data_IF_571978943120
#
_entry.id   IF_571978943120
#
_cell.length_a   1.000
_cell.length_b   1.000
_cell.length_c   1.000
_cell.angle_alpha   90.00
_cell.angle_beta   90.00
_cell.angle_gamma   90.00
#
_symmetry.space_group_name_H-M   'P 1'
#
loop_
_entity.id
_entity.type
_entity.pdbx_description
1 polymer ?
#
# COMPACT_ATOMS: atom_id res chain seq x y z
N UNK A 1 14.49 2.40 -36.10
CA UNK A 1 14.19 0.92 -34.92
C UNK A 1 12.63 0.69 -35.20
N UNK A 2 12.40 -0.41 -34.96
CA UNK A 2 11.19 -0.78 -35.54
C UNK A 2 10.15 -0.45 -34.09
N UNK A 3 8.88 -0.36 -34.34
CA UNK A 3 8.37 0.00 -32.98
C UNK A 3 7.74 -0.91 -31.76
N UNK A 4 7.61 -0.29 -30.80
CA UNK A 4 7.27 -1.44 -29.73
C UNK A 4 6.17 -1.85 -29.98
N UNK A 5 6.55 -4.02 -29.73
CA UNK A 5 5.36 -4.69 -29.94
C UNK A 5 4.41 -4.23 -28.91
N UNK A 6 4.42 -4.18 -27.84
CA UNK A 6 4.03 -4.10 -26.74
C UNK A 6 3.70 -2.94 -25.84
N UNK A 7 2.81 -2.44 -25.15
CA UNK A 7 2.45 -1.55 -24.19
C UNK A 7 2.19 -1.56 -22.95
N UNK A 8 2.13 -0.76 -21.77
CA UNK A 8 1.73 -1.02 -20.16
C UNK A 8 0.78 -1.67 -20.51
N UNK A 9 -0.29 -1.31 -21.20
CA UNK A 9 -1.65 -2.16 -20.91
C UNK A 9 -1.67 -3.64 -21.45
N UNK A 10 -0.70 -3.83 -22.16
CA UNK A 10 -0.90 -5.25 -22.66
C UNK A 10 -0.21 -6.15 -21.48
N UNK A 11 0.36 -4.98 -20.67
CA UNK A 11 1.31 -6.13 -18.68
C UNK A 11 -0.02 -5.66 -18.39
N UNK A 12 -0.44 -4.95 -17.78
CA UNK A 12 -1.46 -4.71 -16.94
C UNK A 12 -2.38 -5.45 -17.06
N UNK A 13 -3.13 -5.88 -18.58
CA UNK A 13 -4.27 -6.42 -18.54
C UNK A 13 -3.42 -7.93 -18.55
N UNK A 14 -2.20 -8.64 -18.84
CA UNK A 14 -1.76 -9.71 -18.27
C UNK A 14 -1.58 -9.62 -16.84
N UNK A 15 -0.99 -8.72 -15.79
CA UNK A 15 -1.60 -8.86 -14.17
C UNK A 15 -3.15 -8.94 -14.06
N UNK A 16 -3.82 -8.43 -14.19
CA UNK A 16 -5.34 -8.47 -14.13
C UNK A 16 -5.62 -10.04 -14.08
N UNK A 17 -5.62 -10.78 -15.47
CA UNK A 17 -5.85 -11.72 -16.32
C UNK A 17 -5.08 -13.23 -15.39
N UNK A 18 -3.67 -12.90 -15.28
CA UNK A 18 -2.63 -14.16 -14.47
C UNK A 18 -3.19 -14.69 -13.54
N UNK A 19 -3.46 -15.82 -13.41
CA UNK A 19 -3.86 -16.42 -11.44
C UNK A 19 -2.44 -16.44 -10.64
N UNK A 20 -0.88 -16.27 -11.26
CA UNK A 20 -0.22 -16.84 -10.43
C UNK A 20 1.09 -16.93 -11.15
N UNK A 21 1.68 -17.14 -12.24
CA UNK A 21 3.01 -16.62 -13.00
C UNK A 21 3.07 -14.94 -13.13
N UNK A 22 3.99 -14.20 -12.91
CA UNK A 22 4.30 -13.42 -13.69
C UNK A 22 5.98 -13.37 -14.07
N UNK A 23 5.91 -13.55 -15.39
CA UNK A 23 6.99 -13.92 -16.12
C UNK A 23 6.99 -13.14 -17.39
N UNK A 24 8.40 -12.05 -18.14
CA UNK A 24 7.52 -11.88 -19.77
C UNK A 24 7.66 -13.30 -20.66
N UNK A 25 7.77 -14.02 -20.71
CA UNK A 25 7.82 -15.73 -21.00
C UNK A 25 6.16 -15.94 -20.87
N UNK A 26 5.64 -15.70 -19.85
CA UNK A 26 4.22 -16.06 -19.07
C UNK A 26 3.58 -15.26 -20.33
N UNK A 27 3.43 -14.06 -19.87
CA UNK A 27 3.03 -12.86 -20.42
C UNK A 27 2.90 -13.14 -22.12
N UNK A 28 3.90 -13.45 -22.61
CA UNK A 28 3.60 -13.44 -24.16
C UNK A 28 3.16 -14.75 -24.67
N UNK A 29 3.08 -16.27 -23.78
CA UNK A 29 2.72 -16.99 -24.23
C UNK A 29 1.21 -16.76 -23.93
N UNK A 30 0.67 -16.49 -22.88
CA UNK A 30 -0.97 -16.01 -23.02
C UNK A 30 -1.40 -15.00 -24.06
N UNK A 31 -1.04 -14.69 -24.87
CA UNK A 31 -0.78 -13.54 -25.98
C UNK A 31 -1.98 -13.82 -26.94
N UNK A 32 -3.18 -13.54 -27.23
CA UNK A 32 -3.58 -13.91 -28.72
C UNK A 32 -3.16 -14.11 -29.49
N UNK A 33 -3.66 -14.89 -30.28
CA UNK A 33 -2.83 -15.90 -31.45
C UNK A 33 -3.19 -14.49 -32.48
N UNK A 34 -1.96 -13.70 -32.94
CA UNK A 34 -1.79 -13.14 -34.08
C UNK A 34 -0.43 -13.09 -34.26
N UNK A 35 -0.53 -12.19 -36.11
CA UNK A 35 1.09 -12.81 -36.66
C UNK A 35 2.02 -11.76 -35.59
N UNK A 36 1.65 -10.46 -35.07
CA UNK A 36 2.51 -9.49 -34.54
C UNK A 36 2.22 -9.87 -33.15
N UNK A 37 2.38 -11.15 -32.63
CA UNK A 37 1.99 -11.28 -31.37
C UNK A 37 3.40 -10.74 -30.29
N UNK A 38 3.49 -9.96 -29.64
CA UNK A 38 4.55 -9.59 -28.64
C UNK A 38 5.31 -10.80 -28.41
N UNK A 39 6.41 -11.42 -28.24
CA UNK A 39 7.66 -12.08 -27.52
C UNK A 39 8.22 -11.85 -25.94
N UNK A 40 8.37 -12.59 -25.72
CA UNK A 40 8.66 -12.35 -24.32
C UNK A 40 10.28 -11.28 -24.17
N UNK A 41 10.89 -10.95 -25.14
CA UNK A 41 11.88 -10.08 -25.03
C UNK A 41 10.94 -8.41 -25.33
N UNK A 42 10.11 -8.40 -26.00
CA UNK A 42 9.22 -6.87 -25.86
C UNK A 42 8.92 -6.90 -24.20
N UNK A 43 8.10 -7.98 -23.84
CA UNK A 43 7.47 -7.67 -22.24
C UNK A 43 8.78 -7.38 -21.43
N UNK A 44 9.74 -8.13 -21.34
CA UNK A 44 11.14 -7.76 -20.73
C UNK A 44 11.62 -6.27 -21.00
N UNK A 45 11.95 -5.93 -22.63
CA UNK A 45 12.18 -4.67 -23.16
C UNK A 45 11.45 -3.56 -22.63
N UNK A 46 9.87 -3.65 -22.34
CA UNK A 46 8.78 -2.66 -21.85
C UNK A 46 9.25 -2.36 -20.45
N UNK A 47 9.55 -3.80 -19.32
CA UNK A 47 9.81 -3.16 -17.94
C UNK A 47 11.18 -2.27 -18.26
N UNK A 48 12.21 -2.44 -18.99
CA UNK A 48 13.34 -1.47 -18.97
C UNK A 48 13.21 -0.15 -19.67
N UNK A 49 12.15 -0.21 -20.51
CA UNK A 49 11.91 1.47 -21.31
C UNK A 49 11.27 2.37 -20.68
N UNK A 50 9.64 2.35 -19.90
CA UNK A 50 8.97 2.57 -19.17
C UNK A 50 9.83 3.41 -18.07
N UNK A 51 9.29 4.50 -17.61
CA UNK A 51 9.98 5.58 -16.51
C UNK A 51 9.12 5.26 -15.33
N UNK A 52 9.82 4.73 -14.38
CA UNK A 52 8.61 4.42 -13.07
C UNK A 52 8.22 5.56 -12.28
N UNK A 53 6.96 6.12 -12.49
CA UNK A 53 6.73 7.38 -11.09
C UNK A 53 5.43 7.20 -10.73
N UNK A 54 5.25 7.95 -9.93
CA UNK A 54 3.92 7.62 -9.22
C UNK A 54 3.09 8.94 -10.10
N UNK A 55 3.35 10.08 -10.70
CA UNK A 55 2.15 10.28 -11.18
C UNK A 55 1.75 9.81 -11.91
N UNK A 56 2.07 8.77 -13.00
CA UNK A 56 1.61 7.89 -13.67
C UNK A 56 0.30 7.30 -12.92
N UNK A 57 0.84 6.93 -11.50
CA UNK A 57 -0.44 6.23 -10.54
C UNK A 57 -1.53 7.28 -10.28
N UNK A 58 -1.31 8.68 -9.83
CA UNK A 58 -2.13 9.51 -9.44
C UNK A 58 -2.91 9.58 -10.67
N UNK A 59 -2.57 10.24 -11.48
CA UNK A 59 -3.24 10.24 -13.01
C UNK A 59 -4.52 9.03 -13.11
N UNK A 60 -4.11 8.01 -12.81
CA UNK A 60 -5.44 6.84 -12.73
C UNK A 60 -5.87 7.13 -11.59
N UNK A 61 -5.40 7.25 -10.52
CA UNK A 61 -6.18 7.17 -8.84
C UNK A 61 -7.46 8.49 -8.69
N UNK A 62 -6.68 9.81 -9.36
CA UNK A 62 -7.05 10.71 -9.19
C UNK A 62 -9.07 11.39 -9.06
N UNK A 63 -9.12 10.36 -10.47
CA UNK A 63 -10.66 10.44 -10.58
C UNK A 63 -11.78 9.43 -9.67
N UNK A 64 -10.95 8.48 -8.96
CA UNK A 64 -11.65 7.52 -8.40
C UNK A 64 -11.68 8.46 -6.51
N UNK A 65 -11.12 9.29 -5.73
CA UNK A 65 -10.99 9.93 -4.58
C UNK A 65 -11.37 11.31 -5.00
N UNK A 66 -12.34 11.74 -4.00
CA UNK A 66 -12.51 13.26 -3.25
C UNK A 66 -11.39 13.69 -2.60
N UNK A 67 -10.90 14.96 -3.24
CA UNK A 67 -9.83 16.08 -2.46
C UNK A 67 -10.29 16.44 -1.36
N UNK A 68 -11.74 16.49 -1.07
CA UNK A 68 -12.17 17.45 0.12
C UNK A 68 -12.71 16.39 1.20
N UNK A 69 -12.67 14.89 1.24
CA UNK A 69 -13.42 14.10 1.92
C UNK A 69 -12.46 12.48 1.79
N UNK A 70 -13.38 11.85 2.95
CA UNK A 70 -12.45 10.78 3.55
C UNK A 70 -10.96 10.90 4.08
N UNK A 71 -10.27 9.54 4.49
CA UNK A 71 -8.98 9.86 4.96
C UNK A 71 -7.65 9.32 4.43
N UNK A 72 -6.59 9.95 4.49
CA UNK A 72 -5.10 9.31 4.07
C UNK A 72 -4.67 8.36 4.92
N UNK A 73 -4.29 7.15 4.42
CA UNK A 73 -3.72 6.28 5.38
C UNK A 73 -2.15 5.85 4.90
N UNK A 74 -1.02 5.83 5.81
CA UNK A 74 0.27 5.97 5.27
C UNK A 74 0.80 4.69 6.11
N UNK A 75 1.19 3.48 5.34
CA UNK A 75 2.19 2.64 5.60
C UNK A 75 3.09 1.95 4.92
N UNK A 76 3.94 0.98 5.42
CA UNK A 76 4.83 -0.01 4.26
C UNK A 76 4.85 -0.73 4.68
N UNK A 77 4.77 -1.88 3.58
CA UNK A 77 4.65 -3.04 3.31
C UNK A 77 6.14 -3.87 2.44
N UNK A 78 6.45 -4.81 3.62
CA UNK A 78 7.86 -5.67 2.21
C UNK A 78 7.05 -6.86 1.33
N UNK A 79 8.17 -6.38 0.27
CA UNK A 79 7.80 -7.45 -0.90
C UNK A 79 8.49 -8.19 -0.68
N UNK A 80 8.43 -9.74 -0.01
CA UNK A 80 8.66 -10.64 0.35
C UNK A 80 9.62 -11.47 -0.88
N UNK A 81 11.40 -11.39 -0.61
CA UNK A 81 12.22 -12.20 -1.36
C UNK A 81 13.09 -12.94 -0.75
N UNK A 82 12.81 -14.12 0.24
CA UNK A 82 13.43 -14.72 0.86
C UNK A 82 15.04 -15.47 -0.20
N UNK A 83 14.34 -15.88 -1.26
CA UNK A 83 15.24 -16.53 -2.11
C UNK A 83 16.03 -15.89 -3.14
N UNK A 84 16.08 -14.23 -3.48
CA UNK A 84 16.34 -13.80 -3.89
C UNK A 84 18.12 -13.68 -3.83
N UNK A 85 19.14 -13.76 -4.89
CA UNK A 85 20.33 -14.05 -5.05
C UNK A 85 20.72 -12.49 -5.38
N UNK A 86 20.42 -11.89 -6.34
CA UNK A 86 20.83 -11.48 -7.72
C UNK A 86 19.86 -10.46 -8.09
N UNK A 87 18.73 -9.95 -7.09
CA UNK A 87 17.74 -9.29 -7.41
C UNK A 87 17.99 -7.82 -6.95
N UNK A 88 18.53 -6.66 -8.33
CA UNK A 88 18.05 -5.12 -7.34
C UNK A 88 17.44 -4.62 -6.07
N UNK A 89 17.29 -3.43 -5.69
CA UNK A 89 16.28 -3.68 -4.50
C UNK A 89 15.86 -4.24 -3.12
N UNK A 90 16.19 -5.61 -3.68
CA UNK A 90 16.61 -6.31 -2.26
C UNK A 90 17.50 -6.28 -1.27
N UNK A 91 16.70 -5.62 0.23
CA UNK A 91 17.52 -5.12 1.18
C UNK A 91 17.00 -6.25 2.48
N UNK A 92 17.68 -5.37 3.49
CA UNK A 92 16.96 -6.13 4.92
C UNK A 92 16.06 -5.41 5.63
N UNK A 93 14.44 -6.08 5.85
CA UNK A 93 13.89 -5.17 6.57
C UNK A 93 12.79 -5.72 7.82
N UNK A 94 12.65 -5.18 9.12
CA UNK A 94 12.16 -5.64 9.88
C UNK A 94 10.96 -5.85 9.36
N UNK A 95 10.24 -7.05 9.53
CA UNK A 95 8.83 -7.59 9.12
C UNK A 95 8.23 -7.77 10.38
N UNK A 96 6.79 -6.84 10.27
CA UNK A 96 6.15 -7.28 11.69
C UNK A 96 5.31 -8.73 11.29
N UNK A 97 5.00 -9.04 9.88
CA UNK A 97 4.41 -10.11 9.77
C UNK A 97 4.76 -11.26 10.35
N UNK A 98 6.59 -11.19 10.52
CA UNK A 98 7.43 -12.55 10.49
C UNK A 98 8.12 -12.03 11.85
N UNK A 99 7.59 -11.47 12.74
CA UNK A 99 8.46 -10.78 13.64
C UNK A 99 9.90 -11.30 13.62
N UNK A 100 10.56 -10.72 12.50
CA UNK A 100 12.01 -10.69 12.10
C UNK A 100 12.44 -10.03 11.47
N UNK A 101 13.67 -9.62 10.83
CA UNK A 101 14.38 -9.48 9.48
C UNK A 101 14.38 -10.25 8.22
N UNK A 102 13.22 -10.16 7.59
CA UNK A 102 13.01 -10.15 5.78
C UNK A 102 14.02 -9.66 4.77
N UNK A 103 14.35 -10.67 3.77
CA UNK A 103 14.97 -9.87 2.84
C UNK A 103 13.91 -9.66 1.54
N UNK A 104 13.65 -8.36 1.03
CA UNK A 104 11.88 -8.13 0.11
C UNK A 104 12.76 -6.68 -0.32
N UNK A 105 11.66 -5.83 -0.97
CA UNK A 105 11.43 -4.68 -1.15
C UNK A 105 10.31 -3.77 -0.60
N UNK A 106 11.02 -3.02 0.26
CA UNK A 106 9.96 -1.96 0.79
C UNK A 106 9.11 -1.00 0.08
N UNK A 107 8.19 -1.57 0.25
CA UNK A 107 7.02 -0.29 -0.37
C UNK A 107 6.09 0.45 0.32
N UNK A 108 6.36 1.72 0.30
CA UNK A 108 5.94 2.70 1.34
C UNK A 108 4.26 3.53 0.82
N UNK A 109 3.42 3.31 1.00
CA UNK A 109 2.11 3.69 0.24
C UNK A 109 1.40 4.87 0.79
N UNK A 110 0.67 6.02 0.18
CA UNK A 110 -0.42 6.72 0.82
C UNK A 110 -1.68 6.57 0.18
N UNK A 111 -2.35 6.07 0.99
CA UNK A 111 -3.75 5.32 0.33
C UNK A 111 -4.87 6.04 0.93
N UNK A 112 -5.94 6.58 -0.32
CA UNK A 112 -7.31 7.25 0.05
C UNK A 112 -7.81 6.60 0.85
N UNK A 113 -9.18 6.46 1.47
CA UNK A 113 -10.10 5.67 1.40
C UNK A 113 -11.49 6.25 2.22
N UNK A 114 -12.82 5.81 2.40
CA UNK A 114 -13.77 6.50 2.80
C UNK A 114 -14.59 4.81 3.31
N UNK A 115 -13.94 4.42 4.06
CA UNK A 115 -13.74 2.87 5.15
C UNK A 115 -14.02 1.44 3.54
N UNK A 116 -14.63 1.66 2.53
CA UNK A 116 -15.16 0.85 1.41
C UNK A 116 -14.27 0.44 0.35
N UNK A 117 -13.75 1.59 0.00
CA UNK A 117 -12.47 2.20 -1.25
C UNK A 117 -11.41 1.78 -0.83
N UNK A 118 -9.99 1.40 -1.61
CA UNK A 118 -8.78 1.39 -1.18
C UNK A 118 -7.76 2.33 -2.72
N UNK A 119 -7.80 3.48 -2.48
CA UNK A 119 -7.32 4.28 -3.62
C UNK A 119 -5.54 4.42 -3.43
N UNK A 120 -4.53 4.10 -3.72
CA UNK A 120 -3.34 4.13 -3.80
C UNK A 120 -3.08 5.59 -4.21
N UNK A 121 -2.87 6.97 -3.62
CA UNK A 121 -2.39 8.18 -4.06
C UNK A 121 -1.00 8.05 -4.75
N UNK A 122 -0.18 7.56 -3.84
CA UNK A 122 1.52 7.91 -3.71
C UNK A 122 1.95 6.69 -3.55
N UNK A 123 3.12 6.34 -3.68
CA UNK A 123 3.85 5.28 -3.47
C UNK A 123 5.55 5.66 -3.53
N UNK A 124 6.17 5.00 -3.23
CA UNK A 124 7.77 4.85 -3.02
C UNK A 124 8.76 3.40 -2.57
N UNK A 125 9.22 3.21 -3.50
CA UNK A 125 10.29 2.38 -3.34
C UNK A 125 11.16 2.50 -2.49
N UNK A 126 11.63 2.02 -1.23
CA UNK A 126 12.64 2.61 -0.17
C UNK A 126 13.59 1.79 -1.05
N UNK A 127 14.65 2.64 -1.25
CA UNK A 127 16.01 2.59 -2.14
C UNK A 127 16.81 3.70 -1.29
N UNK A 128 17.16 3.52 0.13
CA UNK A 128 18.49 4.24 1.04
C UNK A 128 19.62 4.27 0.38
N UNK A 129 19.93 3.35 -0.30
CA UNK A 129 21.35 3.42 -1.00
C UNK A 129 21.82 4.51 -2.05
N UNK A 130 20.26 4.61 -2.87
CA UNK A 130 20.06 5.16 -4.08
C UNK A 130 20.13 7.08 -3.88
N UNK A 131 19.09 7.06 -3.00
CA UNK A 131 18.09 8.83 -2.99
C UNK A 131 18.67 9.03 -1.36
N UNK A 132 19.28 8.17 -0.78
CA UNK A 132 20.12 8.53 0.74
C UNK A 132 18.85 9.60 1.15
N UNK A 133 17.40 9.04 1.55
CA UNK A 133 16.36 9.62 2.21
C UNK A 133 16.11 8.21 3.55
N UNK A 134 15.65 8.67 4.27
CA UNK A 134 14.88 8.10 4.69
C UNK A 134 13.38 7.69 5.08
N UNK A 135 12.71 6.57 5.79
CA UNK A 135 11.44 6.46 5.52
C UNK A 135 10.42 7.91 5.81
N UNK A 136 10.92 8.50 7.01
CA UNK A 136 10.48 10.09 7.22
C UNK A 136 10.60 11.04 6.37
N UNK A 137 11.52 10.98 5.57
CA UNK A 137 11.84 11.98 4.69
C UNK A 137 10.95 11.33 3.35
N UNK A 138 10.83 10.29 2.96
CA UNK A 138 9.73 9.94 2.34
C UNK A 138 8.00 10.40 2.64
N UNK A 139 8.11 9.83 4.11
CA UNK A 139 6.75 10.26 4.33
C UNK A 139 5.95 11.93 4.43
N UNK A 140 7.25 12.78 4.78
CA UNK A 140 6.95 14.28 4.58
C UNK A 140 6.88 14.60 3.09
N UNK A 141 7.78 13.95 2.19
CA UNK A 141 7.58 13.93 0.35
C UNK A 141 5.82 14.18 -0.02
N UNK A 142 5.62 12.55 0.68
CA UNK A 142 4.29 12.11 0.00
C UNK A 142 3.11 12.96 0.79
N UNK A 143 3.19 13.17 1.92
CA UNK A 143 2.29 14.39 2.45
C UNK A 143 2.50 15.86 1.94
N UNK A 144 3.54 16.58 1.28
CA UNK A 144 3.23 17.44 0.82
C UNK A 144 2.92 16.98 -0.40
N UNK A 145 3.13 16.55 -1.10
CA UNK A 145 2.58 15.97 -2.60
C UNK A 145 0.88 16.02 -2.20
N UNK A 146 0.76 15.25 -1.38
CA UNK A 146 -1.03 15.57 -1.24
C UNK A 146 -1.33 16.78 -1.13
N UNK A 147 -0.71 17.36 -0.11
CA UNK A 147 -0.86 19.19 0.24
C UNK A 147 -0.87 19.68 -1.31
N UNK A 148 0.18 19.26 -2.13
CA UNK A 148 0.56 20.08 -3.58
C UNK A 148 -0.95 19.99 -4.19
N UNK A 149 -1.70 18.36 -4.15
CA UNK A 149 -2.47 18.43 -5.59
C UNK A 149 -4.01 18.63 -4.86
N UNK A 150 -4.04 19.50 -3.54
CA UNK A 150 -4.92 19.75 -2.70
C UNK A 150 -5.93 18.91 -1.87
N UNK A 151 -5.44 17.92 -1.59
CA UNK A 151 -6.34 17.39 0.04
C UNK A 151 -6.41 18.11 0.99
N UNK A 152 -7.39 17.42 1.70
CA UNK A 152 -7.96 18.42 2.75
C UNK A 152 -9.07 16.75 3.39
N UNK A 153 -7.60 16.30 3.80
CA UNK A 153 -8.49 14.59 4.77
C UNK A 153 -9.06 14.90 5.69
N UNK A 154 -9.90 14.17 6.42
CA UNK A 154 -10.40 14.32 7.87
C UNK A 154 -9.74 13.98 8.79
N UNK A 155 -9.10 13.13 8.20
CA UNK A 155 -7.77 12.37 9.14
C UNK A 155 -6.59 11.96 8.13
N UNK A 156 -4.76 12.28 8.54
CA UNK A 156 -4.12 11.37 8.14
C UNK A 156 -4.08 10.43 8.98
N UNK A 157 -3.92 8.85 8.84
CA UNK A 157 -4.00 7.87 9.83
C UNK A 157 -2.47 7.41 9.48
N UNK A 158 -1.84 6.49 10.62
CA UNK A 158 -0.13 6.26 10.20
C UNK A 158 0.31 5.44 11.15
N UNK A 159 1.23 4.57 11.03
CA UNK A 159 1.91 3.65 11.74
C UNK A 159 2.59 4.77 13.22
N UNK A 160 3.12 4.11 14.02
CA UNK A 160 3.99 4.82 15.45
C UNK A 160 4.88 4.95 14.82
N UNK A 161 5.62 3.99 13.92
CA UNK A 161 6.90 4.51 13.71
C UNK A 161 6.92 5.86 13.14
N UNK A 162 6.17 6.08 12.20
CA UNK A 162 6.66 7.56 11.19
C UNK A 162 6.08 8.45 12.33
N UNK A 163 5.40 8.57 13.68
CA UNK A 163 4.91 9.44 14.72
C UNK A 163 6.13 10.47 15.61
N UNK A 164 7.05 10.60 14.47
CA UNK A 164 8.03 11.22 14.67
C UNK A 164 7.42 13.17 15.11
N UNK A 165 8.16 13.94 15.76
CA UNK A 165 8.02 15.40 15.88
C UNK A 165 7.80 16.20 14.84
N UNK A 166 8.40 16.37 13.96
CA UNK A 166 8.78 16.96 12.76
C UNK A 166 7.71 15.71 11.53
N UNK A 167 7.11 14.73 11.56
CA UNK A 167 5.82 14.58 10.43
C UNK A 167 4.72 15.00 11.48
N UNK A 168 4.37 15.28 13.06
CA UNK A 168 3.16 15.40 13.64
C UNK A 168 3.24 17.05 13.02
N UNK A 169 4.26 17.50 13.37
CA UNK A 169 4.33 19.21 13.19
C UNK A 169 4.03 19.68 11.35
N UNK A 170 4.53 18.95 10.79
CA UNK A 170 4.06 18.86 8.99
C UNK A 170 2.50 18.51 9.14
N UNK A 171 2.10 17.95 9.20
CA UNK A 171 0.34 17.64 9.39
C UNK A 171 -0.39 18.76 9.84
N UNK A 172 0.62 19.02 11.20
CA UNK A 172 -0.36 20.58 11.74
C UNK A 172 -0.24 21.66 10.56
N UNK A 173 1.07 21.80 10.27
CA UNK A 173 1.16 22.82 9.37
C UNK A 173 -0.01 23.27 8.15
N UNK A 174 -0.30 21.80 7.46
CA UNK A 174 -1.44 22.03 7.02
C UNK A 174 -3.06 22.17 7.37
N UNK A 175 -2.76 22.49 8.74
CA UNK A 175 -4.00 22.05 9.01
C UNK A 175 -4.97 20.75 9.43
N UNK A 176 -4.11 20.57 9.27
CA UNK A 176 -5.21 18.35 8.99
C UNK A 176 -4.69 17.70 10.32
N UNK A 177 -5.82 16.80 10.95
CA UNK A 177 -6.04 15.90 11.49
C UNK A 177 -5.00 15.16 11.62
N UNK A 178 -4.69 14.53 12.89
CA UNK A 178 -4.00 12.77 12.61
C UNK A 178 -4.51 12.07 13.57
N UNK A 179 -4.49 10.78 13.14
CA UNK A 179 -4.44 9.51 14.27
C UNK A 179 -3.45 8.32 14.09
N UNK A 180 -2.50 8.52 15.33
CA UNK A 180 -1.77 7.52 15.31
C UNK A 180 -1.30 6.46 16.77
N UNK A 181 -0.77 5.47 16.98
CA UNK A 181 -0.23 5.05 17.83
C UNK A 181 1.54 5.77 18.41
N UNK A 182 1.29 6.11 19.58
CA UNK A 182 2.70 6.18 20.41
C UNK A 182 3.25 5.24 21.31
N UNK A 183 4.58 5.41 21.30
CA UNK A 183 5.39 3.96 21.99
C UNK A 183 4.98 4.58 23.38
N UNK A 184 5.26 3.59 24.45
CA UNK A 184 4.37 3.83 25.97
C UNK A 184 5.75 4.23 26.44
N UNK A 185 6.91 4.31 26.04
CA UNK A 185 8.01 5.50 26.48
C UNK A 185 7.71 7.30 25.94
N UNK A 186 6.47 7.51 25.39
CA UNK A 186 6.61 8.62 24.62
C UNK A 186 5.97 9.21 25.89
N UNK A 187 6.99 10.54 26.24
CA UNK A 187 6.94 11.78 26.97
C UNK A 187 5.58 12.32 26.91
N UNK A 188 4.90 13.00 27.84
CA UNK A 188 4.09 13.61 28.36
C UNK A 188 3.91 14.39 29.36
N UNK A 189 3.16 15.73 29.56
CA UNK A 189 2.94 16.12 30.83
C UNK A 189 1.12 16.26 31.01
N UNK A 190 0.78 15.50 31.67
CA UNK A 190 -0.90 15.32 32.47
C UNK A 190 -1.38 16.05 32.90
N UNK A 191 -0.21 16.92 33.71
CA UNK A 191 -1.20 17.96 34.56
C UNK A 191 -0.25 18.89 34.97
N UNK A 192 0.70 19.31 34.15
CA UNK A 192 1.99 20.12 34.35
C UNK A 192 2.83 20.06 35.43
N UNK A 193 3.00 19.00 35.89
CA UNK A 193 3.64 18.51 37.21
C UNK A 193 5.55 18.01 36.31
N UNK A 194 4.98 18.09 34.97
CA UNK A 194 6.46 17.75 34.69
C UNK A 194 6.15 16.12 33.64
N UNK A 195 7.55 15.91 33.20
CA UNK A 195 7.34 14.85 31.87
C UNK A 195 7.04 13.61 32.51
N UNK A 196 6.33 12.84 31.65
CA UNK A 196 6.13 11.58 32.31
C UNK A 196 6.49 9.87 30.98
N UNK A 197 6.60 9.22 30.64
CA UNK A 197 6.43 8.11 30.17
C UNK A 197 4.87 7.93 30.02
N UNK A 198 4.16 7.43 28.49
CA UNK A 198 2.87 7.19 28.50
C UNK A 198 2.57 5.90 29.42
N UNK A 199 3.72 4.94 29.66
CA UNK A 199 2.85 4.02 30.82
C UNK A 199 2.84 4.15 31.71
N UNK A 200 3.27 5.89 32.67
CA UNK A 200 3.05 5.99 33.75
C UNK A 200 2.03 7.31 33.77
N UNK A 201 1.09 7.22 33.14
CA UNK A 201 0.16 8.25 33.13
C UNK A 201 -1.29 7.31 32.82
N UNK A 202 -2.05 7.38 34.27
CA UNK A 202 -3.15 6.88 33.96
C UNK A 202 -4.34 7.43 32.91
N UNK A 203 -4.23 6.89 32.62
CA UNK A 203 -5.30 6.45 31.39
C UNK A 203 -6.17 5.80 30.53
N UNK A 204 -7.46 5.88 30.08
CA UNK A 204 -8.31 5.06 29.78
C UNK A 204 -8.67 5.24 28.32
N UNK A 205 -9.92 4.30 27.92
CA UNK A 205 -10.27 4.37 26.74
C UNK A 205 -10.88 5.27 26.18
N UNK A 206 -11.64 6.77 27.47
CA UNK A 206 -12.38 7.24 27.31
C UNK A 206 -11.19 8.70 26.66
N UNK A 207 -9.95 8.50 26.95
CA UNK A 207 -8.72 9.09 26.01
C UNK A 207 -8.83 10.35 27.30
N UNK A 208 -7.56 11.08 27.57
CA UNK A 208 -7.19 12.02 28.11
C UNK A 208 -6.15 12.91 27.14
N UNK A 209 -6.35 14.35 28.03
CA UNK A 209 -5.57 15.49 26.98
C UNK A 209 -4.45 15.86 27.68
N UNK A 210 -3.29 15.54 27.23
CA UNK A 210 -2.07 15.69 27.57
C UNK A 210 -1.24 17.00 26.44
N UNK A 211 0.12 16.73 27.47
CA UNK A 211 1.34 18.12 26.68
C UNK A 211 1.99 16.68 25.83
N UNK A 212 2.29 16.91 24.88
CA UNK A 212 3.41 16.13 24.13
C UNK A 212 4.25 17.36 23.86
N UNK A 213 5.52 16.71 24.23
CA UNK A 213 6.66 17.24 24.34
C UNK A 213 6.88 17.60 22.74
N UNK A 214 7.52 18.95 22.93
CA UNK A 214 7.96 19.73 21.71
C UNK A 214 6.61 19.58 20.62
N UNK A 215 5.78 19.40 20.94
CA UNK A 215 4.34 19.29 19.80
C UNK A 215 2.95 20.13 20.36
N UNK A 216 2.67 20.10 21.54
CA UNK A 216 1.36 21.02 22.14
C UNK A 216 0.25 20.07 22.96
N UNK A 217 -0.86 20.44 22.93
CA UNK A 217 -1.85 19.73 23.43
C UNK A 217 -2.14 18.80 22.51
N UNK A 218 -2.36 17.04 23.10
CA UNK A 218 -2.99 16.12 22.56
C UNK A 218 -4.03 15.78 23.24
N UNK A 219 -4.92 14.84 22.50
CA UNK A 219 -5.42 13.50 23.42
C UNK A 219 -4.96 12.02 23.11
N UNK A 220 -4.63 11.41 24.13
CA UNK A 220 -4.52 9.75 23.97
C UNK A 220 -5.38 8.68 24.81
N UNK A 221 -5.65 7.81 24.16
CA UNK A 221 -6.48 6.80 24.81
C UNK A 221 -5.70 5.25 25.16
N UNK A 222 -5.80 5.39 25.49
CA UNK A 222 -5.20 3.64 26.32
C UNK A 222 -6.14 2.45 25.76
N UNK A 223 -5.97 1.56 24.84
CA UNK A 223 -6.90 0.75 24.56
C UNK A 223 -6.08 -0.51 24.87
N UNK A 224 -6.35 -1.50 25.78
CA UNK A 224 -5.75 -3.02 25.95
C UNK A 224 -6.65 -3.86 25.05
N UNK A 225 -6.01 -4.95 24.00
CA UNK A 225 -6.46 -5.57 23.32
C UNK A 225 -6.80 -6.84 24.36
N UNK A 226 -7.80 -8.09 24.22
CA UNK A 226 -8.04 -9.02 24.43
C UNK A 226 -6.67 -10.13 24.97
N UNK A 227 -5.89 -9.93 23.92
CA UNK A 227 -4.21 -10.80 24.82
C UNK A 227 -3.57 -9.88 25.59
N UNK A 228 -4.05 -8.90 26.06
CA UNK A 228 -3.00 -7.76 27.31
C UNK A 228 -2.33 -6.81 26.54
N UNK A 229 -2.35 -6.91 25.10
CA UNK A 229 -1.32 -5.64 24.36
C UNK A 229 -1.89 -4.40 24.82
N UNK A 230 -0.85 -3.29 25.22
CA UNK A 230 -1.77 -2.06 25.63
C UNK A 230 -0.94 -1.38 24.31
N UNK A 231 -2.07 -0.27 23.36
CA UNK A 231 -1.89 0.49 22.28
C UNK A 231 -2.29 1.92 23.36
N UNK A 232 -1.84 2.57 22.68
CA UNK A 232 -1.83 4.27 22.82
C UNK A 232 -1.60 4.82 21.72
N UNK A 233 -3.19 5.33 21.19
CA UNK A 233 -3.68 6.13 20.36
C UNK A 233 -3.22 7.44 20.50
N UNK A 234 -3.26 8.09 19.80
CA UNK A 234 -2.65 9.71 19.94
C UNK A 234 -3.75 10.45 18.49
N UNK A 235 -3.70 11.81 19.03
CA UNK A 235 -4.69 12.45 18.16
C UNK A 235 -4.35 14.28 18.42
N UNK A 236 -3.84 15.30 17.27
CA UNK A 236 -4.56 16.25 17.77
C UNK A 236 -6.05 16.94 17.83
N UNK A 237 -6.91 16.40 17.58
CA UNK A 237 -8.33 16.44 17.65
C UNK A 237 -8.50 16.37 19.23
N UNK A 238 -8.16 17.79 20.29
CA UNK A 238 -8.32 16.71 21.81
C UNK A 238 -10.22 16.65 21.90
N UNK A 239 -10.38 16.74 21.14
CA UNK A 239 -12.59 17.06 21.48
C UNK A 239 -13.05 15.63 20.62
N UNK A 240 -12.10 14.41 20.10
CA UNK A 240 -12.36 13.56 19.17
C UNK A 240 -12.74 12.70 20.39
N UNK A 241 -14.11 11.86 20.06
CA UNK A 241 -14.76 11.04 20.63
C UNK A 241 -14.12 9.63 20.87
N UNK A 242 -14.32 8.71 21.22
CA UNK A 242 -14.04 7.26 21.01
C UNK A 242 -14.91 6.79 20.10
N UNK A 243 -15.60 6.70 20.08
CA UNK A 243 -16.47 6.32 18.39
C UNK A 243 -15.52 7.01 17.23
N UNK A 244 -15.19 7.87 17.12
CA UNK A 244 -14.35 8.98 15.72
C UNK A 244 -13.41 7.83 15.72
N UNK A 245 -12.52 8.14 17.03
CA UNK A 245 -11.49 7.26 17.01
C UNK A 245 -11.59 5.99 16.53
N UNK A 246 -12.72 4.96 16.97
CA UNK A 246 -12.80 3.68 16.61
C UNK A 246 -12.82 3.77 14.81
N UNK A 247 -13.66 4.83 14.49
CA UNK A 247 -14.33 5.02 12.87
C UNK A 247 -13.15 4.91 12.20
N UNK A 248 -11.87 6.19 13.03
CA UNK A 248 -11.22 6.35 11.76
C UNK A 248 -9.75 5.12 11.69
N UNK A 249 -9.78 4.18 13.22
CA UNK A 249 -8.98 3.26 13.38
C UNK A 249 -9.33 2.39 12.39
N UNK A 250 -10.67 2.08 12.45
CA UNK A 250 -11.12 1.13 11.56
C UNK A 250 -10.85 1.45 10.14
N UNK A 251 -10.91 2.29 9.76
CA UNK A 251 -10.73 2.87 8.08
C UNK A 251 -9.35 2.74 7.66
N UNK A 252 -8.27 2.70 8.59
CA UNK A 252 -6.66 2.51 8.48
C UNK A 252 -6.39 1.00 8.23
N UNK A 253 -7.68 -0.16 8.80
CA UNK A 253 -7.49 -1.17 8.03
C UNK A 253 -7.97 -1.47 6.75
N UNK A 254 -8.14 -0.59 6.02
CA UNK A 254 -7.91 -0.41 4.47
C UNK A 254 -6.96 -0.45 3.91
N UNK A 255 -5.48 -0.10 4.44
CA UNK A 255 -4.09 -0.24 3.97
C UNK A 255 -3.53 -1.85 3.92
N UNK A 256 -4.14 -2.43 5.10
CA UNK A 256 -3.95 -3.78 5.01
C UNK A 256 -4.55 -4.58 4.51
N UNK A 257 -6.06 -4.55 4.38
CA UNK A 257 -6.83 -4.99 2.91
C UNK A 257 -5.85 -4.68 1.57
N UNK A 258 -5.67 -3.46 1.55
CA UNK A 258 -4.84 -3.33 -0.21
C UNK A 258 -3.74 -3.61 0.27
N UNK A 259 -3.15 -3.74 0.91
CA UNK A 259 -1.58 -4.61 0.53
C UNK A 259 -2.30 -6.00 0.61
N UNK A 260 -2.38 -6.35 1.36
CA UNK A 260 -3.48 -7.99 0.49
C UNK A 260 -3.77 -8.30 -0.85
N UNK A 261 -4.38 -7.16 -1.23
CA UNK A 261 -5.29 -7.15 -2.46
C UNK A 261 -4.11 -7.33 -3.42
N UNK A 262 -3.21 -6.03 -3.42
CA UNK A 262 -2.15 -5.81 -4.79
C UNK A 262 -1.24 -6.88 -4.62
N UNK A 263 -1.29 -7.85 -3.61
CA UNK A 263 0.12 -8.86 -3.25
C UNK A 263 -0.71 -10.15 -4.15
N UNK A 264 -2.02 -10.02 -3.70
CA UNK A 264 -3.16 -11.59 -4.18
C UNK A 264 -3.29 -11.70 -5.35
N UNK A 265 -3.88 -10.58 -5.74
CA UNK A 265 -4.46 -10.00 -7.09
C UNK A 265 -4.26 -9.57 -8.46
N UNK A 266 -2.85 -8.62 -7.92
CA UNK A 266 -1.97 -8.03 -8.80
C UNK A 266 -1.01 -8.73 -9.12
N UNK A 267 -0.62 -9.34 -7.84
CA UNK A 267 0.66 -10.23 -7.93
C UNK A 267 2.20 -9.57 -7.76
N UNK A 268 2.20 -8.59 -7.00
CA UNK A 268 3.19 -7.43 -6.93
C UNK A 268 4.54 -8.27 -6.50
N UNK A 269 4.77 -9.08 -5.83
CA UNK A 269 5.55 -9.82 -5.23
C UNK A 269 6.01 -11.19 -6.06
N UNK A 270 5.56 -11.06 -7.09
CA UNK A 270 5.42 -12.38 -8.14
C UNK A 270 6.36 -12.25 -9.34
N UNK A 271 6.78 -10.92 -9.72
CA UNK A 271 7.52 -11.04 -10.62
C UNK A 271 8.77 -11.32 -10.75
N UNK A 272 9.26 -11.98 -11.78
CA UNK A 272 10.68 -12.85 -11.70
C UNK A 272 12.22 -11.54 -12.75
N UNK A 273 11.94 -9.85 -12.60
CA UNK A 273 13.11 -9.21 -12.94
C UNK A 273 14.02 -9.29 -11.99
N UNK A 274 15.14 -8.72 -12.37
CA UNK A 274 16.60 -8.54 -11.44
C UNK A 274 16.41 -6.80 -11.39
N UNK A 275 16.56 -6.34 -12.85
CA UNK A 275 17.16 -4.91 -12.37
C UNK A 275 16.09 -3.63 -11.70
N UNK A 276 16.86 -2.76 -11.15
CA UNK A 276 15.61 -1.98 -10.28
C UNK A 276 14.77 -1.04 -11.31
N UNK A 277 15.41 -1.03 -12.29
CA UNK A 277 14.00 -0.19 -13.65
C UNK A 277 12.96 -1.05 -13.54
N UNK A 278 13.68 -2.75 -13.86
CA UNK A 278 12.02 -3.42 -14.17
C UNK A 278 11.16 -3.41 -12.84
N UNK A 279 12.28 -3.62 -11.83
CA UNK A 279 11.09 -3.81 -10.50
C UNK A 279 10.14 -2.68 -10.36
N UNK A 280 10.91 -1.30 -10.64
CA UNK A 280 9.64 -0.53 -10.53
C UNK A 280 8.84 -0.18 -11.22
N UNK A 281 9.06 -0.63 -12.43
CA UNK A 281 8.04 -0.64 -13.57
C UNK A 281 6.81 -1.67 -13.15
N UNK A 282 7.21 -2.97 -12.77
CA UNK A 282 6.35 -4.01 -12.54
C UNK A 282 5.45 -3.37 -11.10
N UNK A 283 6.17 -3.08 -10.42
CA UNK A 283 5.40 -2.52 -9.01
C UNK A 283 4.48 -1.49 -9.50
N UNK A 284 4.69 -0.24 -10.16
CA UNK A 284 3.83 0.88 -11.48
C UNK A 284 2.62 -0.12 -11.88
N UNK A 285 2.94 -0.80 -12.70
CA UNK A 285 1.64 -1.67 -13.39
C UNK A 285 0.99 -2.47 -12.19
N UNK A 286 1.80 -2.89 -11.49
CA UNK A 286 0.71 -4.01 -10.45
C UNK A 286 -0.34 -2.87 -9.50
N UNK A 287 0.06 -1.45 -9.09
CA UNK A 287 -0.67 -0.57 -8.53
C UNK A 287 -1.58 0.17 -9.28
N UNK A 288 -1.37 0.35 -11.20
CA UNK A 288 -2.73 0.51 -11.68
C UNK A 288 -3.25 -0.54 -12.11
N UNK A 289 -2.97 -1.76 -12.28
CA UNK A 289 -4.00 -2.71 -12.26
C UNK A 289 -4.47 -2.71 -11.34
N UNK A 290 -4.16 -3.18 -9.80
CA UNK A 290 -5.41 -2.84 -8.74
C UNK A 290 -6.12 -1.95 -8.74
N UNK A 291 -5.37 -0.48 -9.36
CA UNK A 291 -6.51 0.82 -9.15
C UNK A 291 -8.07 0.37 -10.18
N UNK A 292 -7.67 -0.54 -11.14
CA UNK A 292 -8.79 -0.72 -11.90
C UNK A 292 -9.60 -1.64 -11.84
N UNK A 293 -9.13 -3.00 -11.01
CA UNK A 293 -9.86 -3.86 -10.32
C UNK A 293 -10.68 -3.32 -9.05
N UNK A 294 -10.13 -2.34 -8.10
CA UNK A 294 -10.59 -1.52 -7.15
C UNK A 294 -11.93 -0.97 -8.17
N UNK A 295 -12.04 -0.10 -9.36
CA UNK A 295 -12.23 1.15 -9.93
C UNK A 295 -14.00 0.08 -10.30
N UNK A 296 -13.43 -1.16 -10.77
CA UNK A 296 -14.25 -2.47 -11.37
C UNK A 296 -15.31 -3.41 -10.43
N UNK A 297 -14.70 -3.38 -9.18
CA UNK A 297 -14.79 -4.18 -8.00
C UNK A 297 -16.26 -3.12 -7.39
N UNK A 298 -15.83 -1.63 -7.39
CA UNK A 298 -16.65 -1.19 -6.52
C UNK A 298 -18.08 -0.73 -7.18
N UNK A 299 -17.34 -0.59 -8.51
CA UNK A 299 -19.22 -0.25 -9.17
C UNK A 299 -19.78 -1.03 -9.76
N UNK A 300 -19.23 -2.31 -9.40
CA UNK A 300 -20.31 -3.90 -9.59
C UNK A 300 -20.85 -4.34 -8.58
N UNK A 301 -20.15 -3.85 -7.03
CA UNK A 301 -20.34 -4.60 -5.86
C UNK A 301 -20.38 -5.66 -5.53
N UNK A 302 -19.53 -6.32 -6.13
CA UNK A 302 -18.02 -7.01 -6.05
C UNK A 302 -17.05 -7.01 -5.35
N UNK A 303 -16.41 -8.48 -4.58
CA UNK A 303 -14.99 -8.33 -4.42
C UNK A 303 -13.67 -8.82 -5.63
N UNK A 304 -13.25 -8.40 -4.91
CA UNK A 304 -11.86 -8.63 -6.40
C UNK A 304 -11.39 -10.09 -6.27
N UNK A 305 -11.95 -11.16 -5.08
CA UNK A 305 -11.73 -12.39 -5.19
C UNK A 305 -12.56 -13.10 -6.36
N UNK A 306 -14.03 -12.27 -6.23
CA UNK A 306 -15.15 -12.79 -6.84
C UNK A 306 -15.03 -12.07 -8.75
N UNK A 307 -14.33 -11.32 -8.97
CA UNK A 307 -13.49 -10.60 -10.07
C UNK A 307 -12.37 -11.32 -10.79
N UNK A 308 -11.83 -11.47 -9.71
CA UNK A 308 -10.33 -12.37 -10.33
C UNK A 308 -10.73 -14.27 -10.42
N UNK A 309 -11.68 -14.60 -9.77
CA UNK A 309 -12.32 -15.86 -10.00
C UNK A 309 -12.87 -15.91 -11.44
N UNK A 310 -14.20 -15.01 -11.75
CA UNK A 310 -14.27 -14.82 -13.05
C UNK A 310 -13.97 -15.50 -13.91
N UNK A 311 -12.68 -14.82 -14.02
CA UNK A 311 -11.55 -14.77 -15.33
C UNK A 311 -11.36 -16.16 -15.16
N UNK A 312 -10.79 -16.78 -13.80
CA UNK A 312 -10.59 -18.38 -14.13
C UNK A 312 -11.57 -19.47 -14.99
N UNK A 313 -12.92 -19.13 -13.95
CA UNK A 313 -14.04 -19.57 -14.45
C UNK A 313 -14.43 -19.82 -15.51
N UNK A 314 -14.71 -18.77 -15.96
CA UNK A 314 -14.73 -18.86 -17.80
C UNK A 314 -13.86 -19.92 -18.78
N UNK A 315 -11.90 -19.59 -18.37
CA UNK A 315 -11.54 -20.03 -19.14
C UNK A 315 -11.64 -22.09 -18.28
N UNK A 316 -12.35 -22.55 -16.99
CA UNK A 316 -11.78 -23.75 -16.72
C UNK A 316 -13.61 -23.64 -17.57
N UNK A 317 -14.90 -23.13 -17.77
CA UNK A 317 -15.90 -23.53 -18.68
C UNK A 317 -15.61 -23.65 -20.07
N UNK A 318 -14.70 -22.68 -20.76
CA UNK A 318 -13.82 -23.13 -22.37
C UNK A 318 -13.65 -24.32 -21.97
N UNK A 319 -12.32 -24.97 -20.93
CA UNK A 319 -11.60 -26.13 -21.26
C UNK A 319 -12.53 -27.37 -20.99
N UNK A 320 -13.63 -27.54 -20.08
CA UNK A 320 -14.44 -28.52 -20.13
C UNK A 320 -15.29 -28.61 -20.98
N UNK A 321 -15.66 -27.12 -22.03
CA UNK A 321 -16.75 -27.61 -22.88
C UNK A 321 -15.81 -28.24 -24.33
N UNK A 322 -14.29 -27.96 -23.97
CA UNK A 322 -13.80 -28.00 -25.30
C UNK A 322 -12.07 -28.50 -24.56
N UNK A 323 -11.63 -30.12 -24.07
CA UNK A 323 -10.58 -30.45 -23.39
C UNK A 323 -9.61 -30.16 -24.38
N UNK A 324 -7.91 -29.32 -24.03
CA UNK A 324 -7.32 -29.39 -24.47
C UNK A 324 -6.29 -30.49 -24.35
N UNK A 325 -6.78 -31.67 -23.56
CA UNK A 325 -6.01 -33.11 -23.36
C UNK A 325 -7.37 -34.35 -23.46
N UNK A 326 -7.33 -35.17 -23.83
CA UNK A 326 -7.78 -36.56 -23.59
C UNK A 326 -7.14 -37.16 -22.70
N UNK A 327 -7.05 -37.35 -21.49
CA UNK A 327 -6.23 -38.41 -21.04
C UNK A 327 -6.90 -39.54 -20.32
N UNK A 328 -6.33 -41.23 -20.86
CA UNK A 328 -6.47 -41.92 -21.01
C UNK A 328 -6.93 -42.51 -19.34
N UNK A 329 -7.36 -43.08 -18.74
CA UNK A 329 -7.40 -43.81 -17.76
C UNK A 329 -6.09 -44.66 -17.50
N UNK A 330 -5.46 -44.46 -16.17
CA UNK A 330 -4.81 -44.92 -15.47
C UNK A 330 -5.51 -46.16 -15.26
N UNK A 331 -5.10 -47.44 -15.74
CA UNK A 331 -4.99 -48.64 -15.13
C UNK A 331 -4.88 -48.66 -14.13
#
# INVERSE_FOLDING_TARGET
MNPPKCNDEDYINFLIATPRQVSATEAARVQPEREEAPAHDAFTRLLQRLEPDAETVWHEAQTQVSLAHGILVLDDSTLDKPYAKKMELVTRHWSGKHHAVVRGINLITLLWTEGDRHVPCDYRVFDKAQDHLTKNDHFQHMLNTAQGRGFQPACVVFDGWYAGLDNLRLIRSFQWLWLTRLKSNRKVNPDRQGLRPLSAVELSEQGRVVWLEGYGLIRVFKIVATDGDIEYWATNKVEMSVLERVKWANFAWAIEHYHRGVKQFCLIERAQVRSKRAWRNHIACCLRAFLRLESHCYHHGISWFEAKTAIIRAAVRAYLAQPLYTLNPTA
#
